data_IF_707255366810
#
_entry.id   IF_707255366810
#
_cell.length_a   1.000
_cell.length_b   1.000
_cell.length_c   1.000
_cell.angle_alpha   90.00
_cell.angle_beta   90.00
_cell.angle_gamma   90.00
#
_symmetry.space_group_name_H-M   'P 1'
#
loop_
_entity.id
_entity.type
_entity.pdbx_description
1 polymer ?
#
# COMPACT_ATOMS: atom_id res chain seq x y z
N UNK A 1 29.14 2.18 -4.74
CA UNK A 1 29.70 3.08 -3.51
C UNK A 1 27.77 2.72 -3.42
N UNK A 2 27.58 2.72 -1.92
CA UNK A 2 26.09 3.01 -1.41
C UNK A 2 26.13 4.07 -0.59
N UNK A 3 25.22 5.40 -1.56
CA UNK A 3 25.11 6.75 -0.54
C UNK A 3 23.88 6.83 0.11
N UNK A 4 23.78 6.63 1.51
CA UNK A 4 22.66 6.22 2.90
C UNK A 4 22.38 7.92 2.76
N UNK A 5 21.05 8.72 2.30
CA UNK A 5 20.78 10.30 2.85
C UNK A 5 19.41 9.84 3.79
N UNK A 6 19.52 10.44 5.19
CA UNK A 6 18.50 10.73 6.22
C UNK A 6 17.81 11.90 6.02
N UNK A 7 16.87 12.92 5.96
CA UNK A 7 16.05 13.57 5.42
C UNK A 7 15.00 13.48 4.57
N UNK A 8 14.34 14.54 4.68
CA UNK A 8 12.88 14.86 3.71
C UNK A 8 13.65 14.31 2.71
N UNK A 9 12.82 13.70 1.52
CA UNK A 9 13.68 13.64 0.49
C UNK A 9 13.67 14.81 -0.11
N UNK A 10 12.27 16.03 -0.36
CA UNK A 10 12.55 17.27 -1.33
C UNK A 10 13.80 18.41 -0.81
N UNK A 11 14.02 17.88 0.46
CA UNK A 11 15.51 18.92 0.97
C UNK A 11 16.78 18.43 0.76
N UNK A 12 16.78 16.80 1.06
CA UNK A 12 17.68 16.03 0.25
C UNK A 12 18.03 16.11 -1.32
N UNK A 13 17.00 15.72 -1.98
CA UNK A 13 17.09 16.31 -3.06
C UNK A 13 17.86 17.45 -3.75
N UNK A 14 17.51 18.63 -2.81
CA UNK A 14 18.13 19.59 -3.56
C UNK A 14 19.97 19.77 -3.59
N UNK A 15 20.25 18.68 -2.73
CA UNK A 15 21.97 18.16 -3.06
C UNK A 15 22.04 16.93 -4.12
N UNK A 16 21.06 16.64 -4.72
CA UNK A 16 21.06 16.36 -6.31
C UNK A 16 21.75 17.18 -7.31
N UNK A 17 22.81 16.64 -7.88
CA UNK A 17 22.78 17.52 -9.20
C UNK A 17 21.66 17.12 -10.34
N UNK A 18 21.62 18.20 -11.04
CA UNK A 18 20.18 17.78 -12.51
C UNK A 18 20.79 17.06 -12.79
N UNK A 19 20.26 16.50 -13.96
CA UNK A 19 20.47 15.17 -14.51
C UNK A 19 21.56 14.09 -14.18
N UNK A 20 21.74 14.21 -12.92
CA UNK A 20 22.67 13.22 -12.44
C UNK A 20 22.16 11.76 -11.95
N UNK A 21 20.80 11.43 -11.81
CA UNK A 21 20.37 10.24 -11.38
C UNK A 21 19.95 9.31 -12.93
N UNK A 22 20.31 7.92 -12.92
CA UNK A 22 19.84 7.29 -14.42
C UNK A 22 18.42 6.67 -14.12
N UNK A 23 18.21 6.26 -12.98
CA UNK A 23 16.43 6.16 -12.59
C UNK A 23 15.89 6.79 -11.46
N UNK A 24 14.98 6.61 -11.18
CA UNK A 24 14.26 6.85 -9.79
C UNK A 24 13.14 5.11 -9.04
N UNK A 25 13.31 4.75 -8.32
CA UNK A 25 12.13 3.80 -8.23
C UNK A 25 11.92 4.07 -6.52
N UNK A 26 10.90 4.12 -6.62
CA UNK A 26 10.33 4.87 -5.19
C UNK A 26 8.67 4.00 -4.68
N UNK A 27 8.74 3.91 -3.55
CA UNK A 27 7.51 3.09 -3.11
C UNK A 27 6.84 4.59 -2.12
N UNK A 28 5.82 5.46 -2.33
CA UNK A 28 5.56 6.51 -1.58
C UNK A 28 4.47 6.32 -0.84
N UNK A 29 4.07 7.09 0.14
CA UNK A 29 2.79 6.51 0.92
C UNK A 29 1.53 6.74 -0.46
N UNK A 30 0.82 5.53 0.04
CA UNK A 30 -0.36 5.04 -0.87
C UNK A 30 -1.85 6.38 -0.20
N UNK A 31 -1.68 7.11 0.75
CA UNK A 31 -2.31 8.02 0.96
C UNK A 31 -3.94 7.28 1.08
N UNK A 32 -3.94 6.15 1.75
CA UNK A 32 -5.13 4.91 2.14
C UNK A 32 -5.64 5.35 3.63
N UNK A 33 -4.80 6.15 4.12
CA UNK A 33 -4.76 6.41 5.41
C UNK A 33 -5.11 4.93 6.44
N UNK A 34 -3.70 4.55 6.08
CA UNK A 34 -3.64 3.19 6.44
C UNK A 34 -3.41 2.93 8.06
N UNK A 35 -4.44 2.31 8.73
CA UNK A 35 -4.13 1.67 10.22
C UNK A 35 -5.04 3.40 10.88
N UNK A 36 -5.15 4.62 10.07
CA UNK A 36 -5.55 5.80 11.32
C UNK A 36 -3.73 6.20 11.27
N UNK A 37 -2.72 5.76 10.50
CA UNK A 37 -1.46 6.39 10.42
C UNK A 37 -1.35 7.67 10.14
N UNK A 38 -0.52 8.48 10.42
CA UNK A 38 -0.36 9.53 9.84
C UNK A 38 0.64 9.78 8.26
N UNK A 39 1.64 8.80 8.76
CA UNK A 39 2.75 9.08 7.58
C UNK A 39 1.75 8.26 6.60
N UNK A 40 0.55 7.55 6.32
CA UNK A 40 -0.10 7.62 4.98
C UNK A 40 -1.25 7.96 4.69
N UNK A 41 -1.01 9.57 4.90
CA UNK A 41 -2.10 10.65 4.64
C UNK A 41 -1.37 11.85 4.62
N UNK A 42 0.01 12.19 4.36
CA UNK A 42 0.37 13.23 4.72
C UNK A 42 0.39 14.36 3.36
N UNK A 43 -0.01 13.39 1.82
CA UNK A 43 -0.42 13.90 0.67
C UNK A 43 0.74 14.39 -0.46
N UNK A 44 1.74 13.64 0.25
CA UNK A 44 3.38 13.64 -0.61
C UNK A 44 3.35 13.18 -2.02
N UNK A 45 2.75 12.09 -2.46
CA UNK A 45 2.46 11.45 -3.18
C UNK A 45 1.79 12.55 -4.61
N UNK A 46 0.93 13.01 -4.02
CA UNK A 46 0.42 13.90 -5.01
C UNK A 46 0.55 15.56 -4.90
N UNK A 47 1.96 16.19 -4.93
CA UNK A 47 2.64 17.06 -4.43
C UNK A 47 3.48 16.96 -6.07
N UNK A 48 2.71 17.66 -7.32
CA UNK A 48 4.00 17.96 -8.13
C UNK A 48 4.93 18.82 -7.84
N UNK A 49 5.24 19.52 -6.76
CA UNK A 49 6.56 19.75 -6.61
C UNK A 49 7.36 19.17 -6.09
N UNK A 50 6.87 17.50 -5.64
CA UNK A 50 7.52 16.49 -5.35
C UNK A 50 8.52 16.21 -6.82
N UNK A 51 7.57 15.52 -7.92
CA UNK A 51 7.81 15.03 -9.11
C UNK A 51 8.57 16.22 -9.64
N UNK A 52 8.49 17.18 -10.01
CA UNK A 52 9.13 18.08 -10.31
C UNK A 52 10.93 17.90 -9.84
N UNK A 53 11.05 17.71 -8.62
CA UNK A 53 12.82 17.33 -8.37
C UNK A 53 12.88 16.48 -8.84
N UNK A 54 11.86 15.37 -8.80
CA UNK A 54 12.40 13.82 -9.17
C UNK A 54 12.84 14.10 -11.20
N UNK A 55 12.38 14.57 -11.62
CA UNK A 55 12.39 14.65 -12.62
C UNK A 55 13.38 15.72 -13.26
N UNK A 56 14.22 17.07 -12.40
CA UNK A 56 15.16 17.47 -12.19
C UNK A 56 16.81 16.82 -12.15
N UNK A 57 16.47 16.21 -10.94
CA UNK A 57 17.60 15.06 -10.54
C UNK A 57 17.96 14.01 -12.16
N UNK A 58 16.73 13.46 -12.43
CA UNK A 58 16.38 12.65 -13.85
C UNK A 58 17.49 12.95 -15.23
N UNK A 59 18.49 12.09 -15.34
CA UNK A 59 18.86 12.38 -16.73
C UNK A 59 18.14 12.01 -17.75
N UNK A 60 18.19 13.37 -19.20
CA UNK A 60 17.14 12.88 -20.21
C UNK A 60 17.10 11.50 -20.45
N UNK A 61 16.18 10.98 -20.46
CA UNK A 61 15.49 9.72 -20.84
C UNK A 61 15.57 8.59 -20.34
N UNK A 62 15.96 9.19 -18.77
CA UNK A 62 15.55 8.46 -17.26
C UNK A 62 14.24 7.76 -16.87
N UNK A 63 14.22 6.52 -16.84
CA UNK A 63 12.90 6.13 -16.00
C UNK A 63 12.53 6.32 -14.28
N UNK A 64 11.32 7.01 -13.59
CA UNK A 64 10.84 6.90 -12.86
C UNK A 64 10.18 5.39 -12.66
N UNK A 65 9.88 4.72 -11.67
CA UNK A 65 9.34 3.42 -11.51
C UNK A 65 8.78 4.26 -9.94
N UNK A 66 7.37 3.94 -9.58
CA UNK A 66 6.49 4.21 -8.17
C UNK A 66 5.91 3.49 -8.47
N UNK A 67 5.60 2.71 -7.29
CA UNK A 67 4.83 1.67 -6.45
C UNK A 67 3.38 2.66 -5.99
N UNK A 68 2.21 2.14 -6.08
CA UNK A 68 0.84 2.87 -5.85
C UNK A 68 -0.26 1.70 -5.65
N UNK A 69 -1.06 2.18 -4.66
CA UNK A 69 -2.14 1.44 -4.40
C UNK A 69 -3.69 1.61 -5.47
N UNK A 70 -3.99 0.49 -5.72
CA UNK A 70 -5.09 0.32 -6.77
C UNK A 70 -6.46 1.42 -6.68
N UNK A 71 -6.35 2.24 -5.34
CA UNK A 71 -7.57 2.57 -5.24
C UNK A 71 -7.22 4.18 -5.26
N UNK A 72 -5.67 5.01 -5.06
CA UNK A 72 -4.89 6.15 -5.01
C UNK A 72 -4.01 6.33 -6.53
N UNK A 73 -3.07 5.10 -6.87
CA UNK A 73 -2.03 5.42 -7.70
C UNK A 73 -2.62 6.29 -9.12
N UNK A 74 -3.61 6.73 -9.59
CA UNK A 74 -4.68 7.88 -10.45
C UNK A 74 -3.93 9.20 -9.86
N UNK A 75 -4.24 9.62 -8.92
CA UNK A 75 -3.76 10.36 -8.38
C UNK A 75 -2.60 10.81 -8.94
N UNK A 76 -1.76 9.98 -8.29
CA UNK A 76 0.42 9.82 -8.08
C UNK A 76 0.43 10.17 -9.44
N UNK A 77 -0.43 9.34 -10.34
CA UNK A 77 0.00 9.28 -11.73
C UNK A 77 -0.35 10.58 -12.38
N UNK A 78 -1.60 11.36 -12.06
CA UNK A 78 -1.59 12.91 -13.09
C UNK A 78 -0.73 14.07 -11.82
N UNK A 79 0.26 14.03 -10.90
CA UNK A 79 0.59 14.57 -10.24
C UNK A 79 2.37 14.28 -11.24
N UNK A 80 2.57 13.26 -11.09
CA UNK A 80 3.69 12.72 -11.86
C UNK A 80 3.63 13.35 -13.31
N UNK A 81 2.48 12.94 -14.02
CA UNK A 81 2.69 13.84 -15.56
C UNK A 81 2.50 15.56 -15.39
N UNK A 82 1.51 16.28 -14.72
CA UNK A 82 1.30 17.46 -14.55
C UNK A 82 3.06 18.15 -13.73
N UNK A 83 3.78 16.97 -13.59
CA UNK A 83 5.28 17.44 -13.73
C UNK A 83 6.53 17.66 -14.75
N UNK A 84 5.83 16.81 -15.71
CA UNK A 84 6.60 16.76 -17.10
C UNK A 84 6.49 15.53 -17.40
N UNK A 85 6.50 14.53 -17.05
CA UNK A 85 6.62 13.03 -17.26
C UNK A 85 5.84 12.62 -18.09
N UNK A 86 6.08 11.81 -19.26
CA UNK A 86 5.68 11.12 -20.00
C UNK A 86 4.81 9.68 -18.95
N UNK A 87 3.75 9.31 -18.67
CA UNK A 87 3.32 8.10 -18.57
C UNK A 87 3.51 7.23 -19.51
N UNK A 88 4.08 6.18 -19.45
CA UNK A 88 4.79 4.78 -20.22
C UNK A 88 3.81 4.06 -20.37
N UNK A 89 3.93 3.36 -19.03
CA UNK A 89 2.98 2.16 -18.51
C UNK A 89 2.41 1.77 -17.83
N UNK A 90 1.50 1.08 -17.23
CA UNK A 90 0.92 0.33 -15.63
C UNK A 90 1.38 -1.02 -15.39
N UNK A 91 2.48 -1.44 -14.84
CA UNK A 91 2.68 -3.02 -14.35
C UNK A 91 2.13 -3.21 -13.31
N UNK A 92 1.57 -4.32 -13.01
CA UNK A 92 0.99 -5.02 -11.89
C UNK A 92 1.98 -6.19 -11.83
N UNK A 93 1.90 -5.30 -9.95
CA UNK A 93 2.73 -6.39 -9.43
C UNK A 93 1.70 -7.59 -8.97
N UNK A 94 2.22 -9.05 -9.69
CA UNK A 94 1.15 -10.16 -8.74
C UNK A 94 1.69 -10.91 -8.10
N UNK A 95 1.08 -11.56 -6.94
CA UNK A 95 1.85 -12.09 -6.26
C UNK A 95 0.65 -13.03 -4.95
N UNK A 96 0.38 -14.04 -4.72
CA UNK A 96 0.01 -15.22 -4.10
C UNK A 96 -0.62 -15.37 -3.48
N UNK A 97 -0.21 -14.04 -2.51
CA UNK A 97 -0.58 -13.78 -0.49
C UNK A 97 -0.57 -12.09 -0.62
N UNK A 98 -1.58 -11.73 -0.12
CA UNK A 98 -2.21 -10.41 -0.07
C UNK A 98 -3.58 -10.31 1.13
N UNK A 99 -3.34 -9.14 1.92
CA UNK A 99 -4.74 -8.57 2.20
C UNK A 99 -5.91 -8.92 1.30
N UNK A 100 -6.94 -9.52 1.77
CA UNK A 100 -8.19 -9.39 0.78
C UNK A 100 -8.52 -7.83 1.33
N UNK A 101 -8.86 -6.90 0.33
CA UNK A 101 -9.33 -5.32 0.77
C UNK A 101 -10.81 -5.40 0.18
N UNK A 102 -11.62 -6.17 1.10
CA UNK A 102 -12.74 -6.65 0.66
C UNK A 102 -13.75 -5.71 2.39
N UNK A 103 -14.22 -5.14 2.67
CA UNK A 103 -15.18 -5.08 3.62
C UNK A 103 -16.30 -5.84 3.86
N UNK A 104 -16.82 -6.33 4.73
CA UNK A 104 -18.14 -7.25 5.32
C UNK A 104 -18.97 -6.02 5.49
N UNK A 105 -19.47 -5.82 4.66
CA UNK A 105 -20.85 -4.66 4.62
C UNK A 105 -21.97 -5.01 5.67
N UNK A 106 -21.99 -6.66 6.03
CA UNK A 106 -23.42 -6.68 6.73
C UNK A 106 -22.48 -6.32 8.61
N UNK A 107 -21.18 -6.71 8.59
CA UNK A 107 -20.72 -5.86 10.16
C UNK A 107 -21.07 -4.84 9.69
N UNK A 108 -20.62 -4.04 8.95
CA UNK A 108 -20.19 -2.59 8.64
C UNK A 108 -21.67 -1.90 9.03
N UNK A 109 -22.89 -2.62 8.49
CA UNK A 109 -24.07 -1.92 8.73
C UNK A 109 -24.58 -1.95 10.36
N UNK A 110 -24.48 -3.43 10.94
CA UNK A 110 -24.93 -3.31 12.68
C UNK A 110 -24.05 -2.68 12.98
N UNK A 111 -22.71 -2.35 12.78
CA UNK A 111 -21.83 -1.23 13.70
C UNK A 111 -22.64 -0.13 13.95
N UNK A 112 -22.85 0.16 12.43
CA UNK A 112 -23.94 1.72 12.04
C UNK A 112 -25.12 1.67 13.00
N UNK A 113 -25.74 0.71 12.88
CA UNK A 113 -27.16 0.70 13.71
C UNK A 113 -26.86 -0.02 15.58
N UNK A 114 -26.02 0.03 15.42
CA UNK A 114 -25.86 -0.67 16.93
C UNK A 114 -25.94 -1.47 16.91
N UNK A 115 -26.10 -2.42 16.06
CA UNK A 115 -26.89 -4.12 16.30
C UNK A 115 -25.77 -5.13 16.72
N UNK A 116 -26.30 -6.45 17.69
CA UNK A 116 -25.47 -6.82 17.74
C UNK A 116 -26.16 -8.24 17.33
N UNK A 117 -25.19 -9.08 16.99
CA UNK A 117 -25.35 -10.32 15.78
C UNK A 117 -25.51 -11.39 16.40
N UNK A 118 -26.53 -13.05 16.62
CA UNK A 118 -26.40 -13.75 17.73
C UNK A 118 -25.34 -14.90 16.64
N UNK A 119 -24.49 -14.99 17.66
CA UNK A 119 -23.01 -15.86 16.71
C UNK A 119 -24.02 -17.52 17.26
N UNK A 120 -24.12 -18.27 16.18
CA UNK A 120 -24.79 -19.43 16.19
C UNK A 120 -24.21 -20.61 15.79
N UNK A 121 -22.67 -20.20 15.47
CA UNK A 121 -21.85 -21.34 15.04
C UNK A 121 -19.99 -20.53 15.31
N UNK A 122 -19.05 -21.72 15.08
CA UNK A 122 -17.73 -21.33 14.36
C UNK A 122 -17.76 -22.04 13.44
N UNK A 123 -17.20 -21.13 12.07
CA UNK A 123 -16.32 -22.00 10.70
C UNK A 123 -15.89 -22.45 11.44
N UNK A 124 -15.36 -24.14 10.86
CA UNK A 124 -13.53 -24.24 10.09
C UNK A 124 -12.67 -23.35 9.35
N UNK A 125 -11.93 -22.73 9.87
CA UNK A 125 -11.26 -22.05 8.67
C UNK A 125 -10.79 -23.16 7.95
N UNK A 126 -11.05 -22.91 6.48
CA UNK A 126 -10.61 -23.52 4.92
C UNK A 126 -9.14 -23.78 5.68
N UNK A 127 -8.44 -24.32 5.91
CA UNK A 127 -6.41 -24.92 5.62
C UNK A 127 -6.83 -25.13 4.56
N UNK A 128 -6.14 -24.26 3.46
CA UNK A 128 -5.76 -24.89 2.30
C UNK A 128 -4.76 -25.53 2.01
N UNK A 129 -4.62 -26.84 2.54
CA UNK A 129 -3.69 -27.79 2.24
C UNK A 129 -2.94 -27.72 1.18
N UNK A 130 -2.48 -27.27 0.54
CA UNK A 130 -1.75 -27.43 -0.50
C UNK A 130 -0.59 -28.57 -0.18
N UNK A 131 -1.01 -30.00 -0.46
CA UNK A 131 0.13 -30.49 -0.33
C UNK A 131 1.36 -30.15 -1.10
N UNK A 132 2.10 -29.70 -0.15
CA UNK A 132 4.09 -29.72 -0.65
C UNK A 132 4.28 -28.59 0.04
N UNK A 133 3.90 -27.59 0.39
CA UNK A 133 4.58 -26.25 1.27
C UNK A 133 4.22 -26.47 2.51
N UNK A 134 5.26 -26.75 3.27
CA UNK A 134 5.18 -26.65 4.57
C UNK A 134 6.05 -25.39 4.54
N UNK A 135 5.18 -24.74 4.88
CA UNK A 135 6.07 -23.34 5.61
C UNK A 135 6.25 -23.21 7.34
N UNK A 136 7.59 -23.35 7.43
CA UNK A 136 8.09 -23.66 8.39
C UNK A 136 8.20 -21.75 8.75
N UNK A 137 7.42 -21.18 8.98
CA UNK A 137 7.61 -19.54 9.58
C UNK A 137 8.00 -19.97 11.14
N UNK A 138 8.59 -19.00 11.18
CA UNK A 138 8.92 -18.77 13.15
C UNK A 138 7.75 -18.25 13.84
N UNK A 139 6.76 -18.69 14.82
CA UNK A 139 6.18 -18.19 15.45
C UNK A 139 6.52 -16.88 16.31
N UNK A 140 7.58 -16.41 15.93
CA UNK A 140 7.88 -15.41 16.59
C UNK A 140 8.50 -14.10 15.70
N UNK A 141 7.45 -13.14 15.42
CA UNK A 141 7.39 -11.72 14.92
C UNK A 141 6.57 -11.61 14.63
N UNK A 142 5.56 -11.47 13.87
CA UNK A 142 4.70 -10.45 13.83
C UNK A 142 3.44 -10.48 14.35
N UNK A 143 2.91 -9.25 15.37
CA UNK A 143 1.87 -9.19 16.14
C UNK A 143 0.53 -8.86 15.50
N UNK A 144 0.52 -9.62 14.38
CA UNK A 144 -0.98 -9.39 13.45
C UNK A 144 -1.78 -10.45 13.54
N UNK A 145 -2.40 -10.35 15.18
CA UNK A 145 -3.59 -10.92 15.19
C UNK A 145 -4.48 -11.14 14.26
N UNK A 146 -4.70 -12.23 13.31
CA UNK A 146 -5.39 -11.93 11.74
C UNK A 146 -6.66 -12.34 12.84
N UNK A 147 -7.30 -12.36 13.59
CA UNK A 147 -8.63 -12.42 14.03
C UNK A 147 -9.37 -11.02 14.34
N UNK A 148 -8.22 -10.10 14.73
CA UNK A 148 -8.86 -8.63 14.98
C UNK A 148 -8.67 -7.91 13.70
N UNK A 149 -8.63 -8.19 12.38
CA UNK A 149 -8.22 -6.79 11.54
C UNK A 149 -9.25 -7.64 10.36
N UNK A 150 -8.95 -8.75 10.26
CA UNK A 150 -9.80 -9.56 9.22
C UNK A 150 -11.22 -9.81 8.86
N UNK A 151 -11.96 -9.75 10.41
CA UNK A 151 -13.42 -10.30 10.05
C UNK A 151 -13.54 -12.03 9.78
N UNK A 152 -12.40 -12.24 9.93
CA UNK A 152 -12.46 -14.02 9.67
C UNK A 152 -12.63 -14.22 10.53
N UNK A 153 -13.54 -14.05 11.83
CA UNK A 153 -13.80 -14.56 13.07
C UNK A 153 -14.09 -15.83 12.55
N UNK A 154 -14.31 -16.90 13.44
CA UNK A 154 -14.77 -18.42 13.13
C UNK A 154 -16.17 -18.41 13.45
N UNK A 155 -17.22 -17.39 14.24
CA UNK A 155 -18.34 -16.86 14.12
C UNK A 155 -19.25 -17.07 13.10
N UNK A 156 -20.10 -17.54 12.80
CA UNK A 156 -20.92 -17.93 12.16
C UNK A 156 -22.58 -16.78 12.76
N UNK A 157 -22.80 -16.09 12.52
CA UNK A 157 -24.14 -15.05 12.80
C UNK A 157 -25.55 -15.68 11.76
N UNK A 158 -26.38 -15.23 12.87
CA UNK A 158 -27.60 -15.11 11.64
C UNK A 158 -27.64 -13.74 10.97
N UNK A 159 -27.48 -14.42 9.25
CA UNK A 159 -28.05 -13.12 8.96
C UNK A 159 -29.40 -12.43 8.77
N UNK A 160 -29.45 -11.26 8.92
CA UNK A 160 -30.90 -10.37 8.89
C UNK A 160 -31.96 -10.79 7.26
#
# INVERSE_FOLDING_TARGET
MIDLRLGDCLEVMKGIPDGSVDAVITDPPYELGFMGKSWDNTGIAYKIALWKEVLRVLKPGGHLLSFGGSRTYHRMACAIEDAGFEIRDQIMWVYGSGFPKSLNIGKAVDKLQGNEREVVGKTQSIQFQEKGYEYKGDKKGSGYNNEKYWGFGNDVTKGS
#
